data_IF_597299530503
#
_entry.id   IF_597299530503
#
_cell.length_a   1.000
_cell.length_b   1.000
_cell.length_c   1.000
_cell.angle_alpha   90.00
_cell.angle_beta   90.00
_cell.angle_gamma   90.00
#
_symmetry.space_group_name_H-M   'P 1'
#
loop_
_entity.id
_entity.type
_entity.pdbx_description
1 polymer ?
#
# COMPACT_ATOMS: atom_id res chain seq x y z
N UNK A 1 6.07 -2.37 -6.69
CA UNK A 1 5.40 -3.19 -5.39
C UNK A 1 6.49 -2.60 -4.15
N UNK A 2 8.02 -2.39 -4.37
CA UNK A 2 8.64 -1.48 -3.18
C UNK A 2 8.11 -0.47 -2.45
N UNK A 3 7.16 0.81 -2.84
CA UNK A 3 6.76 1.86 -2.39
C UNK A 3 5.28 1.60 -1.38
N UNK A 4 5.10 0.13 -2.02
CA UNK A 4 3.53 -0.62 -1.33
C UNK A 4 4.68 -0.98 -0.15
N UNK A 5 5.42 -2.34 -0.27
CA UNK A 5 5.90 -2.55 0.80
C UNK A 5 6.63 -1.43 1.53
N UNK A 6 6.82 -0.48 1.49
CA UNK A 6 7.77 0.81 2.32
C UNK A 6 6.19 1.55 2.89
N UNK A 7 5.41 1.88 2.17
CA UNK A 7 4.27 2.38 2.55
C UNK A 7 3.56 1.25 3.65
N UNK A 8 2.96 0.26 3.44
CA UNK A 8 2.92 -1.08 4.29
C UNK A 8 3.56 -1.02 5.35
N UNK A 9 4.71 -0.23 5.55
CA UNK A 9 5.80 -1.20 7.31
C UNK A 9 5.79 0.26 7.54
N UNK A 10 5.73 1.09 7.14
CA UNK A 10 5.20 2.88 7.26
C UNK A 10 3.99 3.51 7.84
N UNK A 11 3.44 2.86 7.37
CA UNK A 11 1.75 3.15 7.29
C UNK A 11 0.58 3.67 8.76
N UNK A 12 1.60 2.80 9.23
CA UNK A 12 1.33 2.82 10.94
C UNK A 12 1.61 4.12 11.44
N UNK A 13 2.72 4.90 11.22
CA UNK A 13 3.56 5.98 11.50
C UNK A 13 2.88 6.91 11.71
N UNK A 14 1.89 7.22 10.18
CA UNK A 14 1.03 8.22 10.02
C UNK A 14 -0.73 8.03 9.56
N UNK A 15 -1.51 9.17 11.00
CA UNK A 15 -2.28 9.12 11.16
C UNK A 15 -3.63 8.71 9.66
N UNK A 16 -3.23 8.50 8.84
CA UNK A 16 -3.65 8.05 7.22
C UNK A 16 -2.43 8.05 6.13
N UNK A 17 -3.19 7.20 5.12
CA UNK A 17 -2.64 7.02 4.13
C UNK A 17 -2.39 8.56 2.96
N UNK A 18 -3.11 9.33 3.33
CA UNK A 18 -2.98 10.48 3.14
C UNK A 18 -2.33 11.76 3.46
N UNK A 19 -1.81 10.88 4.57
CA UNK A 19 -0.66 11.86 5.39
C UNK A 19 0.97 11.30 5.14
N UNK A 20 0.72 9.98 4.58
CA UNK A 20 1.59 9.59 4.14
C UNK A 20 2.95 10.34 2.97
N UNK A 21 4.08 10.67 2.58
CA UNK A 21 4.35 11.70 1.85
C UNK A 21 4.86 10.44 0.92
N UNK A 22 3.85 10.59 -0.35
CA UNK A 22 3.91 9.74 -1.18
C UNK A 22 4.74 10.32 -2.46
N UNK A 23 5.79 9.63 -3.29
CA UNK A 23 6.67 10.04 -4.05
C UNK A 23 5.73 10.29 -5.37
N UNK A 24 4.60 9.85 -5.79
CA UNK A 24 3.58 10.49 -6.70
C UNK A 24 2.23 9.91 -6.61
N UNK A 25 1.38 11.35 -6.63
CA UNK A 25 -0.14 11.25 -6.20
C UNK A 25 -0.85 9.76 -6.67
N UNK A 26 -0.26 9.38 -7.96
CA UNK A 26 -0.94 7.80 -8.47
C UNK A 26 -0.76 6.70 -7.43
N UNK A 27 0.28 6.58 -6.66
CA UNK A 27 0.84 5.47 -5.91
C UNK A 27 0.20 5.63 -4.82
N UNK A 28 -0.26 6.60 -4.45
CA UNK A 28 -1.58 6.69 -2.96
C UNK A 28 -3.08 5.78 -3.52
N UNK A 29 -3.25 5.83 -4.58
CA UNK A 29 -5.04 5.46 -5.60
C UNK A 29 -4.10 4.02 -6.04
N UNK A 30 -2.87 3.65 -5.92
CA UNK A 30 -2.72 2.42 -6.64
C UNK A 30 -2.22 1.27 -5.25
N UNK A 31 -1.72 1.61 -4.14
CA UNK A 31 -1.25 0.99 -2.92
C UNK A 31 -2.84 0.69 -2.46
N UNK A 32 -3.52 1.31 -2.37
CA UNK A 32 -4.53 1.50 -1.43
C UNK A 32 -5.75 0.26 -2.50
N UNK A 33 -5.71 0.29 -3.68
CA UNK A 33 -6.48 -0.69 -4.39
C UNK A 33 -5.82 -2.23 -4.21
N UNK A 34 -4.71 -2.11 -4.33
CA UNK A 34 -3.94 -3.50 -3.88
C UNK A 34 -4.08 -3.63 -2.54
N UNK A 35 -4.29 -3.14 -1.36
CA UNK A 35 -4.24 -3.27 -0.22
C UNK A 35 -5.90 -3.64 0.14
N UNK A 36 -6.38 -3.09 -0.41
CA UNK A 36 -8.20 -3.48 -0.31
C UNK A 36 -8.47 -4.83 -0.95
N UNK A 37 -7.33 -5.17 -2.57
CA UNK A 37 -7.59 -6.19 -2.96
C UNK A 37 -6.92 -7.36 -2.60
N UNK A 38 -5.61 -7.50 -1.66
CA UNK A 38 -4.88 -8.23 -1.28
C UNK A 38 -5.64 -8.85 0.19
N UNK A 39 -6.97 -8.65 0.33
CA UNK A 39 -7.46 -8.62 1.73
C UNK A 39 -8.66 -9.21 1.30
N UNK A 40 -9.43 -8.81 0.09
CA UNK A 40 -10.31 -9.44 -0.41
C UNK A 40 -10.02 -10.88 -1.12
N UNK A 41 -8.85 -10.93 -1.31
CA UNK A 41 -8.69 -12.23 -2.32
C UNK A 41 -7.37 -13.04 -1.22
N UNK A 42 -7.42 -12.73 0.14
CA UNK A 42 -6.06 -13.18 0.62
C UNK A 42 -4.87 -13.75 0.18
N UNK A 43 -4.76 -12.98 -0.27
CA UNK A 43 -3.35 -12.91 -1.59
C UNK A 43 -2.00 -12.87 -0.80
N UNK A 44 -1.55 -14.19 -0.64
CA UNK A 44 -0.18 -14.49 0.07
C UNK A 44 0.89 -13.48 -0.61
N UNK A 45 1.77 -13.62 -0.18
CA UNK A 45 2.90 -12.63 -0.51
C UNK A 45 3.89 -13.05 -1.95
N UNK A 46 3.46 -14.17 -2.13
CA UNK A 46 4.16 -14.67 -3.49
C UNK A 46 2.78 -14.83 -4.95
N UNK A 47 1.93 -14.29 -4.50
CA UNK A 47 0.91 -13.67 -5.29
C UNK A 47 0.97 -11.76 -5.86
N UNK A 48 1.78 -11.55 -4.61
CA UNK A 48 1.58 -9.93 -4.89
C UNK A 48 3.27 -9.85 -5.32
N UNK A 49 3.98 -10.82 -6.37
CA UNK A 49 5.33 -10.86 -6.34
C UNK A 49 5.12 -9.70 -7.48
#
# INVERSE_FOLDING_TARGET
MEEYRRWRNESWRYDGSDKYPWSQPVLYHICLEMRSKGIERQMTEGELK
#
